data_IF_682230978644
#
_entry.id   IF_682230978644
#
_cell.length_a   1.000
_cell.length_b   1.000
_cell.length_c   1.000
_cell.angle_alpha   90.00
_cell.angle_beta   90.00
_cell.angle_gamma   90.00
#
_symmetry.space_group_name_H-M   'P 1'
#
loop_
_entity.id
_entity.type
_entity.pdbx_description
1 polymer ?
#
# COMPACT_ATOMS: atom_id res chain seq x y z
N UNK A 1 -15.39 -15.68 7.98
CA UNK A 1 -14.68 -14.71 7.39
C UNK A 1 -13.57 -15.96 6.64
N UNK A 2 -13.25 -15.97 5.38
CA UNK A 2 -12.21 -16.34 4.71
C UNK A 2 -10.81 -15.50 5.55
N UNK A 3 -9.91 -16.48 6.34
CA UNK A 3 -8.60 -16.06 6.16
C UNK A 3 -7.67 -15.59 4.87
N UNK A 4 -7.02 -14.77 5.42
CA UNK A 4 -5.93 -14.36 4.40
C UNK A 4 -4.63 -15.56 4.32
N UNK A 5 -4.66 -15.65 3.24
CA UNK A 5 -3.72 -17.17 3.31
C UNK A 5 -2.18 -16.00 3.39
N UNK A 6 -1.17 -17.19 3.45
CA UNK A 6 0.40 -16.28 3.92
C UNK A 6 0.44 -15.92 2.85
N UNK A 7 0.05 -16.54 1.16
CA UNK A 7 0.62 -16.76 0.07
C UNK A 7 -0.02 -15.72 -0.27
N UNK A 8 -1.25 -14.70 -0.16
CA UNK A 8 -1.82 -13.73 -0.50
C UNK A 8 -1.14 -12.75 0.15
N UNK A 9 -0.66 -12.49 1.74
CA UNK A 9 0.11 -11.67 2.22
C UNK A 9 1.22 -11.40 1.40
N UNK A 10 2.27 -12.10 1.06
CA UNK A 10 3.36 -12.15 0.19
C UNK A 10 3.35 -11.89 -1.00
N UNK A 11 2.05 -11.87 -1.58
CA UNK A 11 1.95 -11.21 -3.16
C UNK A 11 1.70 -9.71 -2.95
N UNK A 12 0.52 -9.91 -1.80
CA UNK A 12 0.10 -8.48 -1.34
C UNK A 12 1.33 -7.47 -1.25
N UNK A 13 2.86 -8.13 -0.61
CA UNK A 13 3.62 -7.51 -0.28
C UNK A 13 4.45 -6.79 -1.49
N UNK A 14 4.53 -8.39 -2.29
CA UNK A 14 5.25 -7.41 -3.56
C UNK A 14 4.77 -7.04 -4.81
N UNK A 15 3.13 -6.44 -4.36
CA UNK A 15 2.70 -5.71 -5.23
C UNK A 15 2.87 -4.67 -4.59
N UNK A 16 2.83 -4.66 -3.50
CA UNK A 16 3.00 -2.83 -2.83
C UNK A 16 3.93 -2.37 -3.38
N UNK A 17 5.37 -3.28 -3.02
CA UNK A 17 6.45 -2.66 -3.07
C UNK A 17 6.50 -2.67 -4.86
N UNK A 18 6.17 -2.85 -5.21
CA UNK A 18 6.08 -2.47 -6.96
C UNK A 18 5.24 -0.97 -7.16
N UNK A 19 4.23 -1.00 -6.01
CA UNK A 19 3.59 -0.12 -6.57
C UNK A 19 3.90 1.58 -5.75
N UNK A 20 4.74 0.74 -4.84
CA UNK A 20 5.67 2.28 -3.76
C UNK A 20 6.80 2.46 -4.89
N UNK A 21 7.31 1.93 -5.88
CA UNK A 21 8.71 2.18 -6.52
C UNK A 21 8.02 2.78 -7.59
N UNK A 22 7.29 2.71 -8.22
CA UNK A 22 6.32 3.50 -9.09
C UNK A 22 5.61 4.87 -8.78
N UNK A 23 5.29 5.24 -7.33
CA UNK A 23 4.55 5.97 -6.60
C UNK A 23 6.53 7.64 -6.80
N UNK A 24 7.66 6.55 -6.64
CA UNK A 24 8.82 6.93 -6.19
C UNK A 24 9.61 7.93 -7.27
N UNK A 25 9.26 6.91 -8.49
CA UNK A 25 9.48 7.49 -10.20
C UNK A 25 8.97 8.19 -10.24
N UNK A 26 7.46 8.07 -10.41
CA UNK A 26 6.64 9.28 -11.00
C UNK A 26 6.71 10.51 -10.23
N UNK A 27 7.17 10.54 -8.60
CA UNK A 27 7.76 11.49 -8.08
C UNK A 27 9.01 12.10 -8.12
N UNK A 28 9.75 11.21 -8.84
CA UNK A 28 11.30 11.82 -9.18
C UNK A 28 11.24 12.36 -10.39
N UNK A 29 10.04 12.74 -11.26
CA UNK A 29 9.43 12.70 -12.75
C UNK A 29 10.55 11.64 -13.98
N UNK A 30 11.06 10.82 -13.44
CA UNK A 30 11.46 9.38 -13.57
C UNK A 30 10.76 8.69 -14.52
N UNK A 31 11.19 8.43 -15.65
CA UNK A 31 10.29 7.32 -16.45
C UNK A 31 10.85 6.07 -15.86
N UNK A 32 10.23 5.91 -15.16
CA UNK A 32 10.28 4.33 -15.00
C UNK A 32 9.89 3.11 -15.95
N UNK A 33 10.44 1.91 -15.37
CA UNK A 33 10.31 0.63 -16.43
C UNK A 33 10.38 -0.41 -15.33
N UNK A 34 9.27 -0.79 -15.21
CA UNK A 34 9.18 -1.95 -13.86
C UNK A 34 8.81 -3.45 -15.17
N UNK A 35 10.00 -4.29 -14.53
CA UNK A 35 9.81 -5.91 -15.45
C UNK A 35 8.93 -5.19 -16.47
N UNK A 36 9.95 -5.02 -17.56
CA UNK A 36 9.95 -5.19 -19.26
C UNK A 36 8.35 -4.12 -19.06
N UNK A 37 7.30 -3.69 -18.29
CA UNK A 37 6.38 -2.95 -18.71
C UNK A 37 6.32 -1.69 -17.95
N UNK A 38 6.05 -0.83 -19.11
CA UNK A 38 6.19 0.63 -18.64
C UNK A 38 5.10 1.02 -17.49
N UNK A 39 5.00 1.31 -16.30
CA UNK A 39 4.70 1.81 -15.46
C UNK A 39 4.16 3.31 -16.41
N UNK A 40 4.22 3.43 -16.90
CA UNK A 40 4.20 5.00 -17.79
C UNK A 40 2.75 5.15 -17.93
N UNK A 41 1.58 4.45 -18.06
CA UNK A 41 0.46 4.69 -18.45
C UNK A 41 -0.69 4.84 -17.22
N UNK A 42 -0.08 4.51 -15.50
CA UNK A 42 -0.79 4.27 -14.65
C UNK A 42 -0.63 5.88 -13.92
N UNK A 43 -1.13 6.93 -13.69
CA UNK A 43 -1.75 7.91 -13.03
C UNK A 43 -1.41 7.76 -11.80
N UNK A 44 -0.94 9.01 -10.59
CA UNK A 44 -0.71 8.96 -9.61
C UNK A 44 -1.96 8.88 -8.56
N UNK A 45 -3.23 8.46 -8.54
CA UNK A 45 -4.34 8.21 -8.30
C UNK A 45 -4.79 7.13 -8.18
N UNK A 46 -4.41 6.45 -9.12
CA UNK A 46 -4.20 4.95 -9.90
C UNK A 46 -2.82 4.10 -8.78
N UNK A 47 -2.03 4.90 -9.02
CA UNK A 47 -1.13 4.21 -7.97
C UNK A 47 -0.97 4.18 -6.32
N UNK A 48 -1.62 5.26 -5.74
CA UNK A 48 -2.47 5.62 -4.52
C UNK A 48 -3.36 4.22 -4.17
N UNK A 49 -4.17 4.25 -5.07
CA UNK A 49 -5.22 3.51 -4.95
C UNK A 49 -5.18 2.00 -4.98
N UNK A 50 -4.07 1.56 -5.84
CA UNK A 50 -3.27 0.15 -5.92
C UNK A 50 -2.19 0.09 -4.11
N UNK A 51 -1.96 1.10 -4.05
CA UNK A 51 -1.32 1.36 -2.94
C UNK A 51 -2.11 0.31 -1.56
N UNK A 52 -3.09 1.47 -1.54
CA UNK A 52 -3.99 1.33 -0.08
C UNK A 52 -4.63 0.15 -0.18
N UNK A 53 -5.08 -0.27 -1.63
CA UNK A 53 -5.11 -1.76 -1.66
C UNK A 53 -4.73 -2.82 -0.99
N UNK A 54 -3.38 -3.32 -1.34
CA UNK A 54 -2.66 -3.65 -0.94
C UNK A 54 -2.47 -4.04 0.76
N UNK A 55 -1.86 -2.61 1.26
CA UNK A 55 -1.55 -2.39 2.45
C UNK A 55 -3.09 -2.90 3.13
N UNK A 56 -4.17 -2.78 2.70
CA UNK A 56 -5.74 -3.73 3.67
C UNK A 56 -5.24 -4.55 3.94
N UNK A 57 -4.59 -5.67 2.56
CA UNK A 57 -4.35 -6.99 2.40
C UNK A 57 -3.63 -7.33 3.58
N UNK A 58 -2.63 -6.64 3.60
CA UNK A 58 -1.03 -6.29 4.74
C UNK A 58 -1.71 -6.63 6.11
N UNK A 59 -2.78 -5.46 6.04
CA UNK A 59 -3.19 -5.01 7.25
C UNK A 59 -3.93 -6.05 8.16
N UNK A 60 -4.87 -6.56 7.48
CA UNK A 60 -5.70 -7.65 7.17
C UNK A 60 -4.95 -8.51 7.92
N UNK A 61 -4.05 -9.25 7.17
CA UNK A 61 -2.82 -10.52 7.54
C UNK A 61 -2.57 -9.92 8.74
N UNK A 62 -1.28 -8.82 9.12
CA UNK A 62 -0.70 -8.66 10.28
C UNK A 62 -1.61 -8.22 11.52
N UNK A 63 -2.90 -7.50 11.23
CA UNK A 63 -3.67 -7.28 12.63
C UNK A 63 -5.03 -8.08 12.62
N UNK A 64 -5.37 -8.94 11.98
CA UNK A 64 -6.27 -9.62 11.51
C UNK A 64 -7.44 -8.95 11.44
N UNK A 65 -7.06 -8.39 10.47
CA UNK A 65 -8.47 -7.17 9.95
C UNK A 65 -9.22 -6.17 10.83
N UNK A 66 -8.29 -6.18 12.43
CA UNK A 66 -8.96 -4.59 12.84
C UNK A 66 -8.23 -3.93 12.17
N UNK A 67 -9.54 -3.19 11.84
CA UNK A 67 -9.22 -1.86 11.23
C UNK A 67 -8.29 -1.04 12.33
N UNK A 68 -7.25 -0.29 11.98
CA UNK A 68 -6.50 0.73 13.09
C UNK A 68 -7.39 1.45 13.03
N UNK A 69 -8.18 1.29 14.55
CA UNK A 69 -9.07 2.21 14.82
C UNK A 69 -8.15 3.92 15.25
N UNK A 70 -8.75 5.10 14.29
CA UNK A 70 -7.86 6.25 13.80
C UNK A 70 -8.14 6.78 14.94
N UNK A 71 -8.59 6.37 16.42
CA UNK A 71 -8.66 6.90 17.65
C UNK A 71 -7.96 7.00 18.89
N UNK A 72 -6.60 7.67 18.50
CA UNK A 72 -5.63 8.20 19.00
C UNK A 72 -5.04 9.66 18.76
N UNK A 73 -6.02 10.46 18.79
CA UNK A 73 -6.26 11.85 18.79
C UNK A 73 -6.89 12.57 20.01
N UNK A 74 -6.25 12.01 21.37
CA UNK A 74 -6.89 13.34 22.03
C UNK A 74 -5.67 13.66 22.98
N UNK A 75 -5.38 14.98 22.54
CA UNK A 75 -4.50 16.18 23.24
C UNK A 75 -3.56 15.86 24.73
N UNK A 76 -2.16 15.76 25.08
CA UNK A 76 -1.70 16.05 26.28
C UNK A 76 -2.13 17.39 26.46
N UNK A 77 -3.55 17.68 27.28
CA UNK A 77 -3.78 19.09 27.65
C UNK A 77 -3.48 18.68 29.42
N UNK A 78 -2.10 18.68 30.31
CA UNK A 78 -2.09 19.18 31.49
C UNK A 78 -0.85 20.27 31.41
N UNK A 79 -1.35 21.27 31.91
CA UNK A 79 -0.13 22.55 31.84
C UNK A 79 -0.12 22.69 33.76
#
# INVERSE_FOLDING_TARGET
>A
MRKITLEAYEDAKRKYQMWSEAEDARSAGASYNISGRGVTYSSMEEIQMMKRRYRRIIDAYENGGKRRSRTSSLYPVDS
#
